data_IF_130500112947
#
_entry.id   IF_130500112947
#
_cell.length_a   1.000
_cell.length_b   1.000
_cell.length_c   1.000
_cell.angle_alpha   90.00
_cell.angle_beta   90.00
_cell.angle_gamma   90.00
#
_symmetry.space_group_name_H-M   'P 1'
#
loop_
_entity.id
_entity.type
_entity.pdbx_description
1 polymer ?
#
# COMPACT_ATOMS: atom_id res chain seq x y z
N UNK A 1 19.77 9.20 17.70
CA UNK A 1 19.85 8.68 16.06
C UNK A 1 18.60 8.86 15.25
N UNK A 2 17.20 8.02 16.11
CA UNK A 2 16.16 7.91 15.44
C UNK A 2 15.21 8.49 16.22
N UNK A 3 15.46 8.75 17.73
CA UNK A 3 14.69 9.37 18.20
C UNK A 3 14.84 10.64 18.11
N UNK A 4 15.40 11.20 17.71
CA UNK A 4 15.91 12.63 17.26
C UNK A 4 15.08 13.15 15.74
N UNK A 5 14.28 12.24 15.35
CA UNK A 5 13.15 12.28 14.17
C UNK A 5 14.36 13.37 13.12
N UNK A 6 15.53 12.94 13.04
CA UNK A 6 15.77 13.61 11.90
C UNK A 6 16.22 12.90 10.89
N UNK A 7 15.89 13.25 8.99
CA UNK A 7 15.87 11.79 8.30
C UNK A 7 16.99 12.06 7.78
N UNK A 8 18.12 10.93 7.96
CA UNK A 8 19.36 10.71 8.28
C UNK A 8 19.43 10.08 6.49
N UNK A 9 21.07 10.10 5.78
CA UNK A 9 21.21 9.22 4.18
C UNK A 9 20.73 8.02 4.69
N UNK A 10 20.81 7.54 6.20
CA UNK A 10 21.11 5.74 6.49
C UNK A 10 19.62 5.55 6.50
N UNK A 11 18.70 6.38 7.14
CA UNK A 11 17.18 6.29 7.47
C UNK A 11 17.17 6.22 6.26
N UNK A 12 17.34 7.17 5.05
CA UNK A 12 16.45 7.14 3.99
C UNK A 12 16.92 5.47 2.95
N UNK A 13 17.81 5.11 3.11
CA UNK A 13 18.72 3.95 2.37
C UNK A 13 17.53 2.64 2.72
N UNK A 14 17.74 2.83 3.96
CA UNK A 14 16.81 1.97 4.96
C UNK A 14 15.61 1.61 4.75
N UNK A 15 14.92 3.06 4.33
CA UNK A 15 13.21 2.89 3.54
C UNK A 15 13.26 2.63 2.55
N UNK A 16 14.60 2.79 1.66
CA UNK A 16 13.97 2.16 0.29
C UNK A 16 14.44 0.93 0.35
N UNK A 17 15.31 0.68 1.09
CA UNK A 17 15.62 -1.49 1.22
C UNK A 17 14.15 -2.20 1.50
N UNK A 18 13.57 -1.22 2.64
CA UNK A 18 12.10 -2.05 3.26
C UNK A 18 10.95 -2.05 1.88
N UNK A 19 11.45 -0.16 1.66
CA UNK A 19 10.26 -0.37 0.10
C UNK A 19 10.28 -1.27 -0.92
N UNK A 20 11.60 -1.57 -1.38
CA UNK A 20 11.45 -2.31 -1.96
C UNK A 20 11.19 -4.09 -1.57
N UNK A 21 11.02 -4.06 -0.62
CA UNK A 21 10.66 -5.70 0.05
C UNK A 21 9.34 -5.79 -0.07
N UNK A 22 8.72 -4.28 0.20
CA UNK A 22 7.14 -4.64 0.65
C UNK A 22 6.82 -5.08 -1.50
N UNK A 23 7.36 -4.46 -1.77
CA UNK A 23 6.78 -4.46 -2.77
C UNK A 23 6.66 -6.31 -3.85
N UNK A 24 8.00 -6.64 -3.46
CA UNK A 24 9.11 -7.81 -3.44
C UNK A 24 7.97 -9.05 -3.28
N UNK A 25 7.39 -8.53 -1.53
CA UNK A 25 6.68 -9.79 -0.74
C UNK A 25 4.69 -9.67 -1.73
N UNK A 26 4.39 -8.26 -1.92
CA UNK A 26 3.03 -8.17 -2.24
C UNK A 26 2.96 -8.84 -3.41
N UNK A 27 3.95 -8.65 -4.55
CA UNK A 27 4.42 -9.51 -5.22
C UNK A 27 3.99 -10.83 -5.41
N UNK A 28 4.87 -11.61 -4.93
CA UNK A 28 4.65 -12.81 -4.21
C UNK A 28 3.30 -13.36 -3.69
N UNK A 29 2.90 -12.27 -2.82
CA UNK A 29 1.25 -12.84 -2.08
C UNK A 29 0.26 -12.55 -3.24
N UNK A 30 0.03 -12.01 -3.98
CA UNK A 30 -0.51 -11.70 -5.12
C UNK A 30 -1.34 -13.01 -5.51
N UNK A 31 -0.40 -14.13 -6.15
CA UNK A 31 -1.07 -15.35 -6.58
C UNK A 31 -2.03 -15.86 -5.33
N UNK A 32 -1.49 -15.67 -4.11
CA UNK A 32 -2.22 -16.35 -3.03
C UNK A 32 -3.93 -15.85 -2.73
N UNK A 33 -4.14 -14.63 -3.13
CA UNK A 33 -5.30 -14.23 -3.18
C UNK A 33 -6.52 -14.96 -4.03
N UNK A 34 -6.19 -15.34 -4.98
CA UNK A 34 -6.86 -16.73 -5.54
C UNK A 34 -7.46 -17.45 -5.06
N UNK A 35 -6.44 -18.30 -3.88
CA UNK A 35 -6.66 -19.06 -3.30
C UNK A 35 -7.90 -18.81 -2.37
N UNK A 36 -8.11 -18.07 -2.03
CA UNK A 36 -8.97 -17.02 -0.97
C UNK A 36 -10.34 -17.66 -1.22
N UNK A 37 -11.36 -17.56 -0.28
CA UNK A 37 -13.00 -18.11 -0.26
C UNK A 37 -13.75 -16.38 -1.65
N UNK A 38 -14.08 -16.86 -2.82
CA UNK A 38 -14.51 -15.21 -3.61
C UNK A 38 -15.01 -14.71 -2.66
N UNK A 39 -15.94 -14.56 -1.81
CA UNK A 39 -16.69 -13.69 -1.00
C UNK A 39 -15.27 -12.70 -0.37
N UNK A 40 -13.95 -13.38 0.07
CA UNK A 40 -13.43 -12.44 0.67
C UNK A 40 -12.10 -11.92 -0.22
N UNK A 41 -12.06 -12.42 -1.62
CA UNK A 41 -10.95 -12.03 -2.22
C UNK A 41 -10.97 -10.43 -2.92
N UNK A 42 -12.23 -10.06 -2.87
CA UNK A 42 -12.22 -8.61 -3.17
C UNK A 42 -12.20 -7.81 -2.55
N UNK A 43 -12.03 -7.77 -0.77
CA UNK A 43 -11.48 -7.44 0.47
C UNK A 43 -9.96 -7.07 0.32
N UNK A 44 -9.51 -8.37 0.20
CA UNK A 44 -7.77 -8.58 0.24
C UNK A 44 -7.33 -7.68 -1.01
N UNK A 45 -7.95 -7.60 -2.27
CA UNK A 45 -7.56 -7.58 -3.36
C UNK A 45 -7.30 -5.53 -2.88
N UNK A 46 -8.50 -5.31 -2.39
CA UNK A 46 -8.38 -3.68 -1.90
C UNK A 46 -7.51 -3.82 -0.81
N UNK A 47 -7.32 -4.49 -0.26
CA UNK A 47 -6.40 -3.94 1.06
C UNK A 47 -4.56 -4.06 0.60
N UNK A 48 -4.65 -5.47 -0.41
CA UNK A 48 -3.42 -5.22 -0.66
C UNK A 48 -2.89 -4.24 -1.69
N UNK A 49 -3.91 -3.49 -2.14
CA UNK A 49 -3.52 -2.12 -3.50
C UNK A 49 -3.27 -1.21 -2.23
N UNK A 50 -3.76 -1.08 -1.13
CA UNK A 50 -4.41 0.27 -0.40
C UNK A 50 -3.17 0.39 0.61
N UNK A 51 -2.89 -0.69 1.19
CA UNK A 51 -1.44 -0.73 1.92
C UNK A 51 -0.41 -0.54 1.25
N UNK A 52 0.01 -1.50 0.38
CA UNK A 52 1.18 -1.63 -0.27
C UNK A 52 1.42 -0.01 -1.15
N UNK A 53 0.73 0.83 -1.49
CA UNK A 53 0.40 1.74 -1.92
C UNK A 53 0.61 2.82 -1.42
N UNK A 54 0.88 2.76 0.20
CA UNK A 54 1.53 3.73 1.31
C UNK A 54 3.12 3.78 0.56
N UNK A 55 3.68 2.90 0.00
CA UNK A 55 5.38 2.90 -0.01
C UNK A 55 5.34 3.96 -0.97
N UNK A 56 4.34 4.14 -1.87
CA UNK A 56 5.02 4.87 -3.26
C UNK A 56 4.52 6.53 -2.90
N UNK A 57 3.41 6.26 -1.69
CA UNK A 57 3.46 7.98 -1.10
C UNK A 57 4.75 8.39 -0.28
N UNK A 58 5.21 7.85 0.32
CA UNK A 58 6.40 7.51 1.10
C UNK A 58 7.30 8.39 0.27
N UNK A 59 7.61 7.47 -1.08
CA UNK A 59 8.90 8.39 -2.03
C UNK A 59 7.88 9.55 -2.41
N UNK A 60 6.96 9.79 -2.71
CA UNK A 60 6.60 11.26 -3.04
C UNK A 60 6.87 12.07 -2.16
N UNK A 61 7.05 11.94 -0.82
CA UNK A 61 7.08 13.20 0.24
C UNK A 61 8.86 13.10 0.38
N UNK A 62 9.26 12.73 -0.71
CA UNK A 62 11.08 12.68 -0.46
C UNK A 62 11.23 11.55 1.03
N UNK A 63 10.69 10.74 1.03
CA UNK A 63 10.38 9.63 2.48
C UNK A 63 10.57 10.60 4.00
N UNK A 64 10.50 11.59 3.90
CA UNK A 64 9.88 12.72 4.62
C UNK A 64 8.91 12.47 5.92
N UNK A 65 9.18 11.20 6.69
CA UNK A 65 8.08 10.40 7.53
C UNK A 65 7.77 11.19 8.87
N UNK A 66 9.22 11.55 9.32
CA UNK A 66 8.87 12.67 10.59
C UNK A 66 7.96 13.85 10.20
N UNK A 67 8.29 14.16 8.97
CA UNK A 67 7.58 15.76 9.21
C UNK A 67 5.68 15.52 8.12
N UNK A 68 6.06 14.17 7.44
CA UNK A 68 5.08 14.31 6.59
C UNK A 68 3.97 13.02 6.93
N UNK A 69 2.95 13.05 7.17
CA UNK A 69 2.07 11.43 7.31
C UNK A 69 1.57 10.96 5.81
N UNK A 70 2.51 10.15 5.13
CA UNK A 70 1.97 9.48 3.81
C UNK A 70 0.28 8.80 4.14
N UNK A 71 0.30 9.22 2.85
CA UNK A 71 -1.56 9.19 2.72
C UNK A 71 -1.50 8.26 1.02
N UNK A 72 -2.39 7.14 0.67
CA UNK A 72 -2.73 6.95 -0.12
C UNK A 72 -3.77 7.84 -0.79
N UNK A 73 -3.53 8.35 -2.26
CA UNK A 73 -3.96 9.18 -3.19
C UNK A 73 -5.48 8.83 -3.15
N UNK A 74 -5.96 9.46 -3.36
CA UNK A 74 -7.51 9.15 -3.72
C UNK A 74 -7.86 8.38 -5.48
N UNK A 75 -7.47 8.63 -5.76
CA UNK A 75 -7.30 7.92 -7.32
C UNK A 75 -6.78 6.50 -6.57
N UNK A 76 -6.37 5.93 -6.12
CA UNK A 76 -5.62 4.76 -5.91
C UNK A 76 -7.13 4.40 -5.12
N UNK A 77 -7.89 4.66 -4.06
CA UNK A 77 -9.25 4.63 -3.74
C UNK A 77 -10.21 4.35 -4.29
N UNK A 78 -10.08 5.01 -5.36
CA UNK A 78 -10.86 4.95 -6.37
C UNK A 78 -11.11 3.72 -7.20
N UNK A 79 -9.35 3.43 -7.39
CA UNK A 79 -9.12 1.79 -8.16
C UNK A 79 -10.18 0.97 -8.07
N UNK A 80 -9.66 1.02 -6.14
CA UNK A 80 -10.33 -0.50 -5.39
C UNK A 80 -11.63 -0.35 -5.03
N UNK A 81 -12.08 1.13 -4.92
CA UNK A 81 -14.03 1.36 -4.51
C UNK A 81 -14.66 0.78 -5.32
N UNK A 82 -14.63 1.22 -7.14
CA UNK A 82 -15.49 1.44 -8.10
C UNK A 82 -15.59 -0.39 -8.19
N UNK A 83 -14.61 -1.37 -8.74
CA UNK A 83 -14.75 -2.52 -8.90
C UNK A 83 -16.40 -3.03 -7.71
N UNK A 84 -15.56 -2.60 -6.49
CA UNK A 84 -16.33 -3.58 -5.46
C UNK A 84 -17.70 -2.80 -5.20
N UNK A 85 -18.03 -1.67 -5.62
CA UNK A 85 -19.01 -1.04 -5.82
C UNK A 85 -20.47 -1.67 -6.63
N UNK A 86 -19.49 -1.64 -7.62
CA UNK A 86 -19.97 -2.48 -8.73
C UNK A 86 -20.82 -3.92 -8.73
N UNK A 87 -19.86 -4.70 -7.96
CA UNK A 87 -19.81 -6.42 -7.55
C UNK A 87 -21.12 -5.98 -6.57
N UNK A 88 -21.15 -4.88 -5.98
CA UNK A 88 -22.49 -4.98 -4.41
C UNK A 88 -23.82 -4.73 -4.94
N UNK A 89 -23.43 -3.66 -6.12
CA UNK A 89 -25.14 -3.45 -6.41
C UNK A 89 -25.48 -4.20 -7.80
N UNK A 90 -24.75 -5.47 -8.34
CA UNK A 90 -25.40 -6.59 -8.79
C UNK A 90 -25.79 -7.79 -8.33
N UNK A 91 -24.93 -7.76 -6.93
CA UNK A 91 -25.71 -8.76 -6.30
C UNK A 91 -27.01 -8.08 -5.43
N UNK A 92 -27.67 -6.90 -5.63
CA UNK A 92 -28.82 -6.52 -4.81
C UNK A 92 -30.06 -6.26 -5.78
#
# INVERSE_FOLDING_TARGET
MLEERVLTPQIKSALKFQIARVRDLQEQATPGIKLLSPESRACIEAASELYCGIVDEVEKIDYQIFRKRAKTSTWRRIKVAVPAYLRARRAR
#
